data_IF_948121499819
#
_entry.id   IF_948121499819
#
_cell.length_a   1.000
_cell.length_b   1.000
_cell.length_c   1.000
_cell.angle_alpha   90.00
_cell.angle_beta   90.00
_cell.angle_gamma   90.00
#
_symmetry.space_group_name_H-M   'P 1'
#
loop_
_entity.id
_entity.type
_entity.pdbx_description
1 polymer ?
#
# COMPACT_ATOMS: atom_id res chain seq x y z
N UNK A 1 -10.02 -36.46 -4.60
CA UNK A 1 -9.08 -34.85 -4.55
C UNK A 1 -9.79 -33.78 -4.83
N UNK A 2 -10.81 -33.79 -3.92
CA UNK A 2 -11.99 -32.70 -4.77
C UNK A 2 -12.57 -31.72 -3.71
N UNK A 3 -13.14 -32.27 -2.81
CA UNK A 3 -13.66 -31.65 -1.23
C UNK A 3 -12.88 -30.65 -0.35
N UNK A 4 -11.95 -31.43 0.07
CA UNK A 4 -11.04 -30.84 1.45
C UNK A 4 -10.10 -29.56 0.59
N UNK A 5 -9.62 -29.48 -0.47
CA UNK A 5 -8.91 -28.90 -1.53
C UNK A 5 -9.98 -27.68 -1.60
N UNK A 6 -10.99 -27.87 -2.14
CA UNK A 6 -11.99 -26.76 -2.32
C UNK A 6 -12.25 -25.86 -0.62
N UNK A 7 -12.88 -26.81 0.23
CA UNK A 7 -12.84 -26.23 1.89
C UNK A 7 -11.76 -25.24 1.78
N UNK A 8 -10.96 -26.01 2.01
CA UNK A 8 -9.61 -25.12 1.97
C UNK A 8 -8.87 -23.94 1.55
N UNK A 9 -9.07 -23.78 0.29
CA UNK A 9 -9.34 -22.72 -0.69
C UNK A 9 -10.31 -21.58 -0.47
N UNK A 10 -11.70 -21.81 0.31
CA UNK A 10 -12.68 -21.04 0.20
C UNK A 10 -11.93 -20.73 1.94
N UNK A 11 -12.05 -21.59 2.65
CA UNK A 11 -11.23 -21.06 3.94
C UNK A 11 -9.71 -20.08 3.79
N UNK A 12 -9.07 -20.40 3.11
CA UNK A 12 -7.98 -19.41 2.65
C UNK A 12 -8.09 -17.97 2.24
N UNK A 13 -9.81 -18.37 0.96
CA UNK A 13 -10.23 -16.63 0.77
C UNK A 13 -10.47 -16.40 1.82
N UNK A 14 -11.65 -16.64 2.76
CA UNK A 14 -11.92 -15.73 3.60
C UNK A 14 -11.32 -15.16 4.39
N UNK A 15 -9.89 -16.24 5.14
CA UNK A 15 -8.74 -15.86 5.52
C UNK A 15 -8.47 -14.62 5.11
N UNK A 16 -7.89 -14.44 3.82
CA UNK A 16 -7.37 -13.41 2.80
C UNK A 16 -8.17 -12.41 2.74
N UNK A 17 -9.50 -12.41 2.52
CA UNK A 17 -10.42 -11.22 2.68
C UNK A 17 -10.81 -10.50 4.09
N UNK A 18 -10.41 -11.35 5.35
CA UNK A 18 -10.77 -10.29 6.65
C UNK A 18 -9.39 -10.31 6.96
N UNK A 19 -8.27 -10.70 6.27
CA UNK A 19 -6.44 -9.86 6.87
C UNK A 19 -6.59 -8.90 6.01
N UNK A 20 -7.00 -8.71 4.82
CA UNK A 20 -7.38 -7.33 3.71
C UNK A 20 -7.91 -6.67 4.48
N UNK A 21 -8.81 -6.58 5.71
CA UNK A 21 -9.79 -5.88 6.04
C UNK A 21 -8.90 -5.35 7.27
N UNK A 22 -8.36 -6.13 7.58
CA UNK A 22 -7.91 -5.66 9.07
C UNK A 22 -6.41 -4.67 9.01
N UNK A 23 -5.85 -4.59 8.20
CA UNK A 23 -4.42 -3.72 7.32
C UNK A 23 -5.16 -2.36 6.94
N UNK A 24 -6.32 -2.20 6.95
CA UNK A 24 -6.40 -1.20 6.04
C UNK A 24 -7.01 0.74 7.09
N UNK A 25 -6.16 0.38 7.98
CA UNK A 25 -6.25 1.41 9.20
C UNK A 25 -4.72 2.06 9.71
N UNK A 26 -4.00 2.40 9.46
CA UNK A 26 -2.95 3.41 10.56
C UNK A 26 -1.21 3.12 10.67
N UNK A 27 -0.76 2.21 10.36
CA UNK A 27 0.61 1.65 10.01
C UNK A 27 1.22 1.54 8.83
N UNK A 28 2.59 2.12 8.23
CA UNK A 28 2.94 1.93 7.14
C UNK A 28 3.72 0.59 7.47
N UNK A 29 3.75 -0.14 6.27
CA UNK A 29 4.65 -1.19 6.25
C UNK A 29 5.20 -1.19 4.93
N UNK A 30 6.92 -1.54 5.04
CA UNK A 30 7.15 -1.78 3.60
C UNK A 30 7.67 -3.27 3.52
N UNK A 31 7.85 -3.57 1.76
CA UNK A 31 8.47 -4.86 1.83
C UNK A 31 9.21 -4.48 0.42
N UNK A 32 10.11 -5.80 0.13
CA UNK A 32 10.50 -5.70 -1.03
C UNK A 32 10.17 -6.38 -2.17
N UNK A 33 9.57 -6.47 -3.01
CA UNK A 33 9.17 -7.55 -4.01
C UNK A 33 9.86 -8.39 -4.92
N UNK A 34 9.25 -9.59 -4.88
CA UNK A 34 10.26 -10.35 -6.07
C UNK A 34 11.25 -10.10 -7.23
N UNK A 35 10.50 -8.97 -7.75
CA UNK A 35 11.06 -8.25 -8.54
C UNK A 35 12.12 -7.20 -8.37
N UNK A 36 12.70 -7.12 -7.11
CA UNK A 36 13.37 -6.16 -6.52
C UNK A 36 12.66 -4.55 -6.75
N UNK A 37 11.40 -4.28 -6.60
CA UNK A 37 10.96 -2.98 -6.44
C UNK A 37 10.27 -2.79 -4.87
N UNK A 38 10.40 -1.00 -4.22
CA UNK A 38 9.86 -0.98 -2.74
C UNK A 38 8.47 -0.64 -2.93
N UNK A 39 8.29 -1.49 -2.13
CA UNK A 39 6.39 -1.67 -1.72
C UNK A 39 6.33 -0.58 -0.28
N UNK A 40 5.37 0.25 -0.40
CA UNK A 40 4.79 1.02 0.87
C UNK A 40 3.61 0.22 1.15
N UNK A 41 2.89 -0.01 2.02
CA UNK A 41 1.64 -0.04 2.33
C UNK A 41 1.34 0.46 3.61
N UNK A 42 -0.13 0.42 3.23
CA UNK A 42 -0.76 1.31 4.78
C UNK A 42 -1.43 2.70 4.67
N UNK A 43 -1.52 3.09 3.43
CA UNK A 43 -2.06 4.15 2.74
C UNK A 43 -3.45 4.29 1.65
N UNK A 44 -4.00 3.13 1.48
CA UNK A 44 -5.26 2.73 1.18
C UNK A 44 -5.04 1.53 0.69
N UNK A 45 -5.89 0.78 -0.48
CA UNK A 45 -6.10 -0.17 -1.04
C UNK A 45 -4.85 -1.24 -1.85
N UNK A 46 -4.14 0.15 -2.59
CA UNK A 46 -3.14 -0.32 -2.89
C UNK A 46 -1.85 0.27 -2.25
N UNK A 47 -0.81 -0.81 -2.33
CA UNK A 47 0.69 -0.54 -2.20
C UNK A 47 1.50 0.77 -3.18
N UNK A 48 1.69 1.48 -2.53
CA UNK A 48 2.78 2.43 -3.62
C UNK A 48 4.04 1.43 -3.96
N UNK A 49 4.28 1.26 -5.05
CA UNK A 49 5.63 0.68 -5.98
C UNK A 49 6.44 1.06 -6.44
N UNK A 50 7.41 1.40 -6.39
CA UNK A 50 8.26 1.96 -7.28
C UNK A 50 9.63 1.33 -7.15
N UNK A 51 10.53 1.26 -8.25
CA UNK A 51 12.10 0.56 -8.12
C UNK A 51 12.92 1.58 -7.55
N UNK A 52 14.02 1.42 -6.59
CA UNK A 52 15.14 2.32 -5.73
C UNK A 52 15.42 3.49 -6.09
N UNK A 53 15.47 3.81 -7.57
CA UNK A 53 16.20 5.05 -8.43
C UNK A 53 15.25 6.21 -8.46
N UNK A 54 13.72 5.51 -8.59
CA UNK A 54 12.35 6.37 -8.62
C UNK A 54 12.12 6.81 -6.64
N UNK A 55 12.35 5.99 -6.10
CA UNK A 55 12.33 5.98 -4.51
C UNK A 55 13.19 7.67 -4.45
N UNK A 56 14.18 7.55 -4.31
CA UNK A 56 15.51 8.10 -4.81
C UNK A 56 15.40 9.51 -4.70
N UNK A 57 14.47 9.29 -6.01
CA UNK A 57 14.41 10.74 -6.90
C UNK A 57 13.09 11.35 -6.17
N UNK A 58 12.07 10.61 -5.74
CA UNK A 58 11.15 11.35 -5.40
C UNK A 58 11.08 11.73 -3.86
N UNK A 59 12.05 11.08 -2.89
CA UNK A 59 12.30 11.53 -2.00
C UNK A 59 13.01 12.92 -1.58
N UNK A 60 13.98 12.86 -3.24
CA UNK A 60 14.98 14.11 -3.24
C UNK A 60 14.19 15.35 -2.85
N UNK A 61 12.73 15.03 -3.58
CA UNK A 61 11.76 16.54 -3.39
C UNK A 61 10.73 16.83 -2.54
N UNK A 62 10.97 15.45 -1.16
CA UNK A 62 9.97 15.36 -0.23
C UNK A 62 9.80 16.64 0.65
N UNK A 63 10.53 17.70 0.47
CA UNK A 63 10.24 18.96 0.93
C UNK A 63 9.54 20.22 0.11
N UNK A 64 9.64 19.72 -0.94
CA UNK A 64 8.95 20.54 -2.22
C UNK A 64 7.68 20.02 -2.40
N UNK A 65 7.52 18.72 -1.82
CA UNK A 65 6.31 18.16 -2.38
C UNK A 65 5.18 18.73 -0.95
N UNK A 66 5.80 18.76 0.17
CA UNK A 66 4.84 19.30 1.38
C UNK A 66 4.88 20.93 1.55
N UNK A 67 6.17 21.88 0.66
CA UNK A 67 5.14 22.81 0.72
C UNK A 67 4.27 23.01 -0.67
N UNK A 68 4.40 22.50 -1.32
CA UNK A 68 3.31 22.83 -2.83
C UNK A 68 2.01 21.87 -2.00
N UNK A 69 1.89 20.61 -1.29
CA UNK A 69 0.30 20.59 -0.64
C UNK A 69 0.00 21.77 0.42
N UNK A 70 0.97 22.24 1.50
CA UNK A 70 0.69 23.28 2.18
C UNK A 70 -0.20 24.46 1.43
N UNK A 71 0.81 24.93 0.31
CA UNK A 71 0.24 26.39 -0.59
C UNK A 71 -1.24 25.65 -1.33
N UNK A 72 -1.36 24.26 -1.55
CA UNK A 72 -2.83 24.21 -2.08
C UNK A 72 -3.67 23.65 -1.74
N UNK A 73 -3.44 23.69 -0.41
CA UNK A 73 -4.20 22.83 1.00
C UNK A 73 -6.37 23.13 0.15
N UNK A 74 -6.48 24.10 0.42
CA UNK A 74 -7.51 24.71 -0.07
C UNK A 74 -8.68 23.92 -1.54
N UNK A 75 -7.07 23.68 -2.47
CA UNK A 75 -7.74 22.87 -3.65
C UNK A 75 -7.54 20.76 -3.01
N UNK A 76 -6.84 20.64 -2.33
CA UNK A 76 -6.48 19.10 -1.84
C UNK A 76 -7.65 18.78 -0.92
N UNK A 77 -8.33 17.31 -1.44
CA UNK A 77 -9.27 16.92 -0.66
C UNK A 77 -8.58 15.59 0.46
N UNK A 78 -9.00 16.06 1.98
CA UNK A 78 -8.72 15.04 2.77
C UNK A 78 -9.93 13.83 2.65
N UNK A 79 -9.20 12.69 2.58
CA UNK A 79 -10.16 11.71 3.38
C UNK A 79 -10.10 10.88 4.53
N UNK A 80 -11.39 10.59 5.01
CA UNK A 80 -11.08 10.31 5.73
C UNK A 80 -11.71 8.53 5.81
#
# INVERSE_FOLDING_TARGET
>A
MSDQLKAEIERLKAENEALKNKKSGGTLTMKVSEKGALSVYGMGRFPVTLYKEQWNKLLSIAEEIKAFIKENDTYLKTKD
#
